data_IF_793048333848
#
_entry.id   IF_793048333848
#
_cell.length_a   1.000
_cell.length_b   1.000
_cell.length_c   1.000
_cell.angle_alpha   90.00
_cell.angle_beta   90.00
_cell.angle_gamma   90.00
#
_symmetry.space_group_name_H-M   'P 1'
#
loop_
_entity.id
_entity.type
_entity.pdbx_description
1 polymer ?
#
# COMPACT_ATOMS: atom_id res chain seq x y z
N UNK A 1 1.19 -18.04 3.27
CA UNK A 1 1.08 -17.72 4.36
C UNK A 1 2.14 -17.78 4.97
N UNK A 2 3.55 -18.24 5.38
CA UNK A 2 4.22 -17.71 6.14
C UNK A 2 4.50 -16.09 6.24
N UNK A 3 4.47 -15.58 5.03
CA UNK A 3 4.76 -13.98 4.79
C UNK A 3 3.93 -13.11 5.31
N UNK A 4 1.98 -13.85 5.19
CA UNK A 4 1.15 -13.49 5.87
C UNK A 4 1.31 -12.95 7.06
N UNK A 5 1.79 -14.16 8.19
CA UNK A 5 1.79 -14.10 9.73
C UNK A 5 3.31 -13.55 9.60
N UNK A 6 4.05 -13.35 9.09
CA UNK A 6 5.56 -12.39 9.28
C UNK A 6 5.24 -10.83 9.47
N UNK A 7 4.35 -10.77 8.31
CA UNK A 7 3.84 -8.85 7.58
C UNK A 7 2.85 -8.53 9.06
N UNK A 8 1.86 -9.81 9.34
CA UNK A 8 1.31 -9.30 10.53
C UNK A 8 1.88 -8.98 12.08
N UNK A 9 2.91 -9.89 11.96
CA UNK A 9 4.31 -9.43 13.45
C UNK A 9 4.74 -7.97 13.23
N UNK A 10 5.00 -7.99 11.79
CA UNK A 10 5.84 -6.61 11.44
C UNK A 10 5.01 -5.39 11.67
N UNK A 11 3.64 -5.77 11.44
CA UNK A 11 2.47 -4.57 11.21
C UNK A 11 2.60 -4.18 12.97
N UNK A 12 2.59 -4.95 13.49
CA UNK A 12 1.88 -5.48 15.38
C UNK A 12 3.28 -4.93 15.68
N UNK A 13 4.19 -4.81 15.23
CA UNK A 13 5.58 -4.08 16.19
C UNK A 13 5.66 -2.94 15.63
N UNK A 14 5.23 -2.55 14.61
CA UNK A 14 5.58 -1.37 13.61
C UNK A 14 4.18 -0.20 14.38
N UNK A 15 3.05 -0.53 14.82
CA UNK A 15 1.63 -0.06 15.27
C UNK A 15 2.53 0.42 16.33
N UNK A 16 3.23 -0.75 16.99
CA UNK A 16 3.65 -0.17 18.88
C UNK A 16 4.84 1.05 18.68
N UNK A 17 5.50 0.63 18.02
CA UNK A 17 7.07 1.82 17.54
C UNK A 17 6.41 3.28 17.02
N UNK A 18 4.89 2.85 16.49
CA UNK A 18 5.20 4.11 15.40
C UNK A 18 3.69 5.18 16.94
N UNK A 19 2.90 4.37 17.57
CA UNK A 19 2.27 5.20 18.16
C UNK A 19 3.18 6.22 19.42
N UNK A 20 3.96 5.81 19.94
CA UNK A 20 4.95 6.71 20.54
C UNK A 20 6.29 7.59 20.04
N UNK A 21 5.91 7.93 18.77
CA UNK A 21 6.63 9.30 18.31
C UNK A 21 5.82 9.48 17.18
N UNK A 22 5.27 11.43 17.52
CA UNK A 22 4.76 11.76 17.31
C UNK A 22 5.42 12.04 16.00
N UNK A 23 5.05 11.18 14.61
CA UNK A 23 5.76 10.83 13.58
C UNK A 23 5.75 12.04 12.28
N UNK A 24 4.57 12.64 12.42
CA UNK A 24 4.77 13.68 11.92
C UNK A 24 5.46 15.22 12.13
N UNK A 25 5.99 15.04 13.45
CA UNK A 25 7.29 16.23 13.79
C UNK A 25 8.07 15.81 13.14
N UNK A 26 8.67 14.59 12.82
CA UNK A 26 10.06 14.29 12.45
C UNK A 26 10.56 13.74 11.52
N UNK A 27 9.75 14.77 10.41
CA UNK A 27 10.03 14.07 8.61
C UNK A 27 10.18 15.58 8.43
N UNK A 28 11.52 15.82 8.62
CA UNK A 28 12.05 17.12 8.28
C UNK A 28 12.03 17.40 6.39
N UNK A 29 11.58 17.02 5.74
CA UNK A 29 11.87 17.03 3.96
C UNK A 29 10.13 17.06 3.43
N UNK A 30 9.41 17.07 4.26
CA UNK A 30 7.97 17.35 3.86
C UNK A 30 8.20 18.60 2.66
N UNK A 31 8.17 18.58 1.99
CA UNK A 31 8.32 19.78 1.02
C UNK A 31 6.77 20.45 0.65
N UNK A 32 6.32 21.23 0.59
CA UNK A 32 5.15 21.80 -0.17
C UNK A 32 5.01 20.97 -1.77
N UNK A 33 5.62 20.74 -2.27
CA UNK A 33 5.88 19.87 -3.41
C UNK A 33 5.92 18.11 -3.18
N UNK A 34 5.80 17.71 -2.25
CA UNK A 34 5.37 16.42 -1.44
C UNK A 34 3.78 15.86 -1.52
N UNK A 35 3.47 14.85 -2.42
CA UNK A 35 2.16 14.34 -2.62
C UNK A 35 1.71 13.66 -1.15
N UNK A 36 0.46 12.90 -1.30
CA UNK A 36 0.73 12.57 -0.25
C UNK A 36 0.83 10.79 -0.45
N UNK A 37 0.50 10.88 -1.39
CA UNK A 37 1.46 9.25 -2.32
C UNK A 37 3.05 9.13 -1.63
N UNK A 38 3.78 10.17 -2.24
CA UNK A 38 5.06 10.03 -1.76
C UNK A 38 5.16 9.96 -0.74
N UNK A 39 4.58 10.78 0.78
CA UNK A 39 4.76 11.29 1.69
C UNK A 39 4.57 9.82 2.66
N UNK A 40 3.21 9.43 2.39
CA UNK A 40 3.01 7.96 3.11
C UNK A 40 3.56 6.69 2.34
N UNK A 41 4.44 7.13 0.97
CA UNK A 41 4.93 5.51 0.62
C UNK A 41 6.17 5.77 1.65
N UNK A 42 6.73 7.18 1.43
CA UNK A 42 8.29 7.05 2.29
C UNK A 42 7.77 6.63 4.20
N UNK A 43 6.78 6.68 4.60
CA UNK A 43 6.75 6.97 6.02
C UNK A 43 6.53 5.29 5.98
N UNK A 44 5.75 4.36 5.07
CA UNK A 44 5.34 2.72 5.45
C UNK A 44 6.79 2.43 5.13
N UNK A 45 7.76 2.92 4.50
CA UNK A 45 9.16 2.21 4.47
C UNK A 45 10.06 2.24 5.49
N UNK A 46 9.70 3.92 6.40
CA UNK A 46 10.09 4.10 7.58
C UNK A 46 10.00 2.73 8.27
N UNK A 47 8.72 2.49 8.66
CA UNK A 47 7.60 1.37 9.85
C UNK A 47 8.73 0.31 9.60
N UNK A 48 9.33 -0.41 8.18
CA UNK A 48 9.49 -1.37 7.62
C UNK A 48 10.76 -1.40 7.92
N UNK A 49 11.55 -0.25 8.06
CA UNK A 49 13.03 -0.46 8.03
C UNK A 49 13.53 -0.72 9.83
N UNK A 50 12.30 0.14 10.26
CA UNK A 50 11.98 0.37 11.80
C UNK A 50 12.00 -1.62 12.65
N UNK A 51 11.34 -2.42 11.49
CA UNK A 51 11.73 -3.55 11.72
C UNK A 51 12.24 -4.28 11.13
N UNK A 52 13.17 -4.15 10.61
CA UNK A 52 14.42 -5.34 9.91
C UNK A 52 14.21 -4.91 9.06
N UNK A 53 13.48 -4.61 8.07
CA UNK A 53 13.40 -4.76 6.21
C UNK A 53 14.42 -3.50 6.06
N UNK A 54 14.93 -4.29 4.86
CA UNK A 54 15.86 -2.91 3.60
C UNK A 54 14.37 -3.00 3.12
N UNK A 55 14.42 -1.55 2.29
CA UNK A 55 13.50 -0.94 1.64
C UNK A 55 13.88 -1.16 0.04
N UNK A 56 13.18 -1.00 -1.31
CA UNK A 56 13.62 -0.73 -2.15
C UNK A 56 11.91 0.06 -2.81
N UNK A 57 12.19 0.95 -3.66
CA UNK A 57 10.66 1.19 -4.10
C UNK A 57 10.80 1.81 -5.38
N UNK A 58 10.21 1.09 -6.46
CA UNK A 58 10.79 1.79 -7.86
C UNK A 58 8.91 2.06 -7.98
N UNK A 59 8.64 3.92 -8.34
CA UNK A 59 6.93 3.99 -8.47
C UNK A 59 5.86 3.65 -7.45
N UNK A 60 5.23 2.62 -7.90
CA UNK A 60 4.05 1.72 -7.29
C UNK A 60 5.08 0.68 -6.41
N UNK A 61 5.58 0.40 -6.35
CA UNK A 61 6.26 -1.08 -5.90
C UNK A 61 7.37 -1.02 -4.81
N UNK A 62 6.87 -1.59 -3.51
CA UNK A 62 8.02 -1.75 -2.27
C UNK A 62 8.43 -3.05 -2.52
N UNK A 63 9.46 -3.11 -2.28
CA UNK A 63 10.12 -4.43 -2.24
C UNK A 63 10.63 -4.12 -0.64
N UNK A 64 10.28 -5.51 0.28
CA UNK A 64 10.94 -5.34 1.58
C UNK A 64 11.63 -6.86 1.77
N UNK A 65 12.87 -6.64 2.36
CA UNK A 65 13.97 -7.71 2.55
C UNK A 65 14.47 -7.87 4.23
N UNK A 66 14.44 -9.00 4.69
CA UNK A 66 14.90 -8.74 6.40
C UNK A 66 16.27 -10.03 6.25
N UNK A 67 16.50 -10.30 4.88
CA UNK A 67 17.74 -11.51 4.89
C UNK A 67 16.66 -13.11 4.87
N UNK A 68 15.83 -13.03 5.37
CA UNK A 68 14.88 -14.48 5.38
C UNK A 68 14.11 -14.74 4.71
N UNK A 69 13.46 -13.22 4.11
CA UNK A 69 11.91 -13.29 3.13
C UNK A 69 12.24 -12.41 2.69
N UNK A 70 11.40 -12.36 1.38
CA UNK A 70 10.82 -10.72 0.70
C UNK A 70 9.54 -10.35 0.59
N UNK A 71 8.83 -9.88 0.44
CA UNK A 71 7.71 -8.98 1.17
C UNK A 71 7.75 -7.83 0.04
N UNK A 72 6.47 -8.06 -1.06
CA UNK A 72 6.01 -7.24 -1.94
C UNK A 72 4.89 -6.55 -1.95
N UNK A 73 5.11 -5.21 -1.93
CA UNK A 73 3.74 -4.48 -1.93
C UNK A 73 3.70 -3.59 -3.45
N UNK A 74 2.57 -3.41 -4.05
CA UNK A 74 2.07 -2.31 -4.51
C UNK A 74 1.10 -1.32 -3.49
N UNK A 75 1.95 -0.17 -3.56
CA UNK A 75 1.54 1.15 -3.12
C UNK A 75 0.85 1.91 -3.79
N UNK A 76 -1.06 2.13 -3.33
CA UNK A 76 -1.66 2.72 -3.99
C UNK A 76 -1.65 4.12 -4.08
N UNK A 77 -1.90 5.13 -5.23
CA UNK A 77 -2.34 6.31 -5.08
C UNK A 77 -4.36 6.19 -5.21
N UNK A 78 -4.39 7.59 -4.11
CA UNK A 78 -5.28 7.88 -3.62
C UNK A 78 -6.52 9.23 -4.32
N UNK A 79 -7.12 8.84 -5.10
CA UNK A 79 -8.12 10.19 -5.38
C UNK A 79 -9.10 10.63 -4.34
N UNK A 80 -8.88 11.72 -3.90
CA UNK A 80 -9.74 12.18 -3.00
C UNK A 80 -11.34 12.66 -2.80
N UNK A 81 -11.25 13.05 -4.53
CA UNK A 81 -12.39 13.94 -5.27
C UNK A 81 -13.15 12.62 -5.58
N UNK A 82 -12.91 11.45 -5.80
CA UNK A 82 -13.66 9.84 -6.41
C UNK A 82 -13.47 9.11 -4.98
N UNK A 83 -12.87 9.29 -4.14
CA UNK A 83 -12.76 8.57 -3.23
C UNK A 83 -12.36 6.71 -3.27
N UNK A 84 -11.09 6.52 -4.21
CA UNK A 84 -11.05 5.50 -4.61
C UNK A 84 -9.37 5.70 -4.94
N UNK A 85 -9.05 4.37 -4.87
CA UNK A 85 -7.21 4.48 -5.44
C UNK A 85 -7.45 4.01 -7.26
N UNK A 86 -6.46 4.18 -7.29
CA UNK A 86 -6.10 4.09 -8.64
C UNK A 86 -5.33 2.91 -8.62
N UNK A 87 -5.15 1.75 -9.53
CA UNK A 87 -4.39 0.32 -9.67
C UNK A 87 -4.39 0.44 -10.87
N UNK A 88 -2.51 -0.64 -11.35
CA UNK A 88 -2.80 -0.86 -12.76
C UNK A 88 -3.66 -2.39 -13.18
N UNK A 89 -4.19 -2.39 -13.63
CA UNK A 89 -5.13 -3.36 -14.33
C UNK A 89 -3.92 -4.77 -14.73
N UNK A 90 -2.96 -4.11 -15.53
CA UNK A 90 -1.70 -4.82 -16.24
C UNK A 90 -0.91 -5.21 -14.92
N UNK A 91 -1.62 -6.05 -14.28
CA UNK A 91 -0.57 -6.49 -12.99
C UNK A 91 0.47 -7.84 -13.24
N UNK A 92 0.71 -7.58 -14.25
CA UNK A 92 2.35 -8.24 -14.85
C UNK A 92 3.07 -9.20 -13.47
N UNK A 93 2.98 -8.17 -12.56
CA UNK A 93 4.43 -8.53 -11.46
C UNK A 93 3.08 -9.00 -9.90
N UNK A 94 2.95 -10.22 -9.84
CA UNK A 94 2.19 -10.43 -8.42
C UNK A 94 3.01 -9.67 -7.28
N UNK A 95 2.66 -9.09 -6.58
CA UNK A 95 3.06 -8.81 -5.18
C UNK A 95 1.93 -9.39 -4.24
N UNK A 96 2.65 -9.64 -2.53
CA UNK A 96 1.99 -9.68 -1.52
C UNK A 96 0.84 -9.54 -1.46
N UNK A 97 0.88 -8.16 -1.24
CA UNK A 97 -0.14 -7.07 -0.84
C UNK A 97 -0.34 -5.86 -1.32
N UNK A 98 -1.22 -5.39 -1.53
CA UNK A 98 -1.60 -4.02 -1.91
C UNK A 98 -1.58 -3.12 -0.59
N UNK A 99 -1.24 -2.05 -0.49
CA UNK A 99 -0.91 -1.30 0.54
C UNK A 99 -1.80 0.31 -0.07
N UNK A 100 -2.94 0.54 1.51
CA UNK A 100 -3.94 1.74 0.74
C UNK A 100 -3.37 2.60 2.16
N UNK A 101 -2.83 4.03 2.05
CA UNK A 101 -3.06 5.03 2.93
C UNK A 101 -4.30 5.57 2.67
N UNK A 102 -4.17 6.02 3.83
CA UNK A 102 -5.63 6.78 4.51
C UNK A 102 -5.25 7.45 5.11
N UNK A 103 -5.67 9.19 4.04
CA UNK A 103 -4.94 10.44 4.66
C UNK A 103 -6.24 11.21 6.06
N UNK A 104 -7.53 10.61 6.31
CA UNK A 104 -7.89 11.19 7.48
C UNK A 104 -7.70 10.57 8.77
N UNK A 105 -6.56 9.28 8.52
CA UNK A 105 -6.48 8.58 9.66
C UNK A 105 -4.79 8.14 9.81
N UNK A 106 -4.32 8.97 8.94
CA UNK A 106 -2.64 9.09 8.85
C UNK A 106 -2.39 7.40 9.36
N UNK A 107 -2.57 6.66 8.05
CA UNK A 107 -2.44 5.44 8.37
C UNK A 107 -2.43 4.52 6.84
N UNK A 108 -1.82 3.37 7.05
CA UNK A 108 -1.90 2.36 5.72
C UNK A 108 -2.58 1.45 6.05
N UNK A 109 -2.91 0.64 5.38
CA UNK A 109 -3.79 -0.74 5.97
C UNK A 109 -3.23 -1.35 4.44
N UNK A 110 -3.49 -2.85 4.69
CA UNK A 110 -3.21 -3.93 3.74
C UNK A 110 -4.32 -4.51 3.44
N UNK A 111 -3.95 -5.03 2.24
CA UNK A 111 -5.04 -6.03 1.04
C UNK A 111 -4.42 -6.96 0.69
N UNK A 112 -4.99 -7.98 0.75
CA UNK A 112 -4.32 -9.16 -0.14
C UNK A 112 -4.22 -8.98 -1.85
N UNK A 113 -2.90 -9.98 -2.39
CA UNK A 113 -3.02 -9.40 -3.30
C UNK A 113 -4.25 -10.55 -4.20
N UNK A 114 -4.31 -11.67 -4.05
CA UNK A 114 -5.66 -12.36 -4.79
C UNK A 114 -7.02 -11.57 -4.90
N UNK A 115 -7.31 -10.89 -3.38
CA UNK A 115 -8.55 -10.28 -3.36
C UNK A 115 -8.73 -9.13 -4.16
N UNK A 116 -7.20 -8.44 -4.56
CA UNK A 116 -7.42 -6.78 -5.04
C UNK A 116 -7.29 -7.70 -6.63
N UNK A 117 -7.19 -8.58 -6.87
CA UNK A 117 -6.76 -9.26 -8.53
C UNK A 117 -8.39 -9.99 -8.75
N UNK A 118 -8.94 -10.54 -8.16
CA UNK A 118 -10.14 -10.64 -8.11
C UNK A 118 -11.16 -9.64 -8.66
N UNK A 119 -11.01 -8.56 -7.51
CA UNK A 119 -12.18 -7.77 -7.99
C UNK A 119 -12.00 -6.83 -9.15
N UNK A 120 -10.48 -6.42 -9.44
CA UNK A 120 -10.12 -6.21 -10.50
C UNK A 120 -10.59 -6.69 -11.88
N UNK A 121 -10.36 -8.11 -11.74
CA UNK A 121 -10.62 -8.87 -12.38
C UNK A 121 -12.92 -8.45 -13.12
N UNK A 122 -12.95 -8.89 -12.02
CA UNK A 122 -14.60 -8.67 -12.13
C UNK A 122 -14.96 -7.61 -12.48
N UNK A 123 -14.21 -6.41 -12.02
CA UNK A 123 -14.05 -4.92 -13.14
C UNK A 123 -14.11 -4.97 -14.44
N UNK A 124 -12.71 -5.09 -14.48
CA UNK A 124 -12.47 -5.39 -15.90
C UNK A 124 -13.76 -6.21 -17.16
N UNK A 125 -14.17 -7.41 -16.71
CA UNK A 125 -15.21 -7.90 -16.94
C UNK A 125 -16.55 -7.28 -16.83
N UNK A 126 -16.88 -6.35 -16.31
CA UNK A 126 -18.07 -5.64 -16.59
C UNK A 126 -18.08 -4.16 -17.24
N UNK A 127 -16.71 -3.81 -17.38
CA UNK A 127 -16.67 -2.38 -18.17
C UNK A 127 -15.46 -2.96 -18.84
N UNK A 128 -16.33 -2.70 -20.12
CA UNK A 128 -15.12 -2.40 -21.93
C UNK A 128 -14.38 -1.18 -21.51
N UNK A 129 -13.45 -0.93 -20.01
CA UNK A 129 -12.98 0.25 -20.04
C UNK A 129 -11.77 -0.13 -21.02
N UNK A 130 -11.49 0.91 -21.88
CA UNK A 130 -9.77 0.88 -21.93
C UNK A 130 -8.80 -0.32 -22.46
N UNK A 131 -9.54 -0.55 -24.09
CA UNK A 131 -8.66 -1.86 -24.32
C UNK A 131 -6.70 -1.68 -24.90
N UNK A 132 -6.52 -0.45 -23.99
CA UNK A 132 -5.19 -0.29 -24.51
C UNK A 132 -4.70 -1.19 -22.82
N UNK A 133 -4.02 -2.35 -23.70
CA UNK A 133 -3.54 -3.42 -22.48
C UNK A 133 -1.93 -2.59 -21.71
N UNK A 134 -1.73 -1.32 -21.81
CA UNK A 134 -0.79 -1.17 -21.74
C UNK A 134 -0.94 0.45 -20.60
N UNK A 135 -2.02 0.95 -20.26
CA UNK A 135 -2.23 1.83 -19.57
C UNK A 135 -3.77 1.50 -18.87
N UNK A 136 -4.43 0.42 -18.70
CA UNK A 136 -5.30 -0.47 -17.96
C UNK A 136 -5.44 -0.02 -16.70
N UNK A 137 -6.26 1.14 -16.03
CA UNK A 137 -6.00 1.66 -14.67
C UNK A 137 -7.03 1.42 -14.09
N UNK A 138 -7.55 0.73 -13.17
CA UNK A 138 -8.84 0.51 -12.45
C UNK A 138 -8.77 1.10 -11.35
N UNK A 139 -10.00 1.46 -10.80
CA UNK A 139 -10.17 2.66 -9.91
C UNK A 139 -11.04 1.53 -8.75
N UNK A 140 -10.49 1.80 -7.28
CA UNK A 140 -11.05 0.72 -6.21
C UNK A 140 -11.52 1.41 -5.38
N UNK A 141 -12.82 1.03 -5.08
CA UNK A 141 -13.76 2.29 -3.72
C UNK A 141 -12.72 1.94 -2.80
N UNK A 142 -12.58 3.51 -1.96
CA UNK A 142 -11.49 2.84 -0.71
C UNK A 142 -12.29 2.64 0.46
N UNK A 143 -13.89 2.48 -0.18
CA UNK A 143 -14.71 1.79 1.54
C UNK A 143 -14.70 0.20 1.10
N UNK A 144 -14.94 -0.01 -0.12
CA UNK A 144 -14.38 -1.49 0.00
C UNK A 144 -13.03 -1.62 -0.24
N UNK A 145 -11.99 -1.26 0.02
CA UNK A 145 -10.58 -1.42 0.00
C UNK A 145 -10.60 -1.43 1.79
N UNK A 146 -10.95 -0.76 2.61
CA UNK A 146 -11.11 -0.66 3.77
C UNK A 146 -11.69 -1.76 4.79
N UNK A 147 -12.91 -2.51 3.99
CA UNK A 147 -13.70 -3.49 4.26
C UNK A 147 -12.84 -5.20 4.35
N UNK A 148 -11.83 -4.48 3.01
CA UNK A 148 -10.68 -5.94 3.07
C UNK A 148 -9.82 -6.15 3.69
N UNK A 149 -9.59 -5.29 4.46
CA UNK A 149 -7.66 -4.95 4.82
C UNK A 149 -7.93 -6.11 6.10
N UNK A 150 -6.57 -6.51 5.75
CA UNK A 150 -5.68 -7.42 6.83
C UNK A 150 -5.50 -7.06 8.10
N UNK A 151 -4.95 -5.85 7.92
CA UNK A 151 -4.11 -5.43 9.00
C UNK A 151 -4.08 -3.81 8.58
N UNK A 152 -4.38 -2.81 9.74
CA UNK A 152 -3.48 -1.14 9.57
C UNK A 152 -2.63 -0.66 10.76
N UNK A 153 -2.38 -0.04 10.27
CA UNK A 153 -0.64 0.70 11.45
C UNK A 153 -0.79 2.16 11.11
N UNK A 154 -1.04 2.98 12.28
CA UNK A 154 -0.28 4.21 12.33
C UNK A 154 0.80 4.63 11.93
N UNK A 155 0.69 5.99 11.06
CA UNK A 155 1.98 6.14 10.70
C UNK A 155 2.24 7.51 11.70
#
# INVERSE_FOLDING_TARGET
>A
MEGLKQVNKLIGEGVKNTTNVSVRHTYPGLSSTDTPFTSYRRRFCDVLRKNGYETRSAGNYIIANNGKETVTFYFAAHNPRNHNYLVSAVLENEVNYYAFYDNNNNSVYLVGYGIVRKYCKSLKDSYTFYNDARHTKLFIPDDWARQQRINTYSL
#
